data_IF_488633386311
#
_entry.id   IF_488633386311
#
_cell.length_a   1.000
_cell.length_b   1.000
_cell.length_c   1.000
_cell.angle_alpha   90.00
_cell.angle_beta   90.00
_cell.angle_gamma   90.00
#
_symmetry.space_group_name_H-M   'P 1'
#
loop_
_entity.id
_entity.type
_entity.pdbx_description
1 polymer ?
#
# COMPACT_ATOMS: atom_id res chain seq x y z
N UNK A 1 1.26 -7.99 10.81
CA UNK A 1 -0.80 -7.85 9.99
C UNK A 1 -1.18 -6.70 11.38
N UNK A 2 -2.03 -5.67 10.28
CA UNK A 2 -2.60 -4.82 11.74
C UNK A 2 -4.01 -5.12 11.30
N UNK A 3 -4.64 -5.56 12.37
CA UNK A 3 -6.04 -5.62 12.76
C UNK A 3 -6.75 -4.01 13.27
N UNK A 4 -6.92 -3.57 12.20
CA UNK A 4 -8.29 -2.19 12.42
C UNK A 4 -9.15 -2.21 12.93
N UNK A 5 -9.08 -2.29 14.51
CA UNK A 5 -10.16 -1.97 15.08
C UNK A 5 -10.45 -0.78 15.59
N UNK A 6 -11.92 0.05 15.27
CA UNK A 6 -12.31 1.72 15.54
C UNK A 6 -12.95 1.27 17.23
N UNK A 7 -12.79 0.51 17.67
CA UNK A 7 -13.35 0.20 19.14
C UNK A 7 -12.17 0.16 19.85
N UNK A 8 -12.94 0.05 21.34
CA UNK A 8 -12.15 0.59 22.97
C UNK A 8 -10.60 -0.50 23.00
N UNK A 9 -10.78 -1.34 21.35
CA UNK A 9 -9.29 -2.28 21.45
C UNK A 9 -8.78 -2.08 20.48
N UNK A 10 -8.71 -1.04 19.99
CA UNK A 10 -7.77 -0.30 18.64
C UNK A 10 -6.65 -0.73 18.92
N UNK A 11 -5.38 -1.11 17.69
CA UNK A 11 -3.69 -0.90 18.39
C UNK A 11 -3.51 -1.80 17.04
N UNK A 12 -2.24 -1.81 17.23
CA UNK A 12 -1.31 -2.59 16.26
C UNK A 12 -0.70 -4.03 17.08
N UNK A 13 -0.46 -5.10 16.51
CA UNK A 13 0.15 -6.23 16.80
C UNK A 13 1.41 -6.75 16.45
N UNK A 14 2.16 -6.49 17.05
CA UNK A 14 3.78 -7.33 16.42
C UNK A 14 3.45 -8.73 16.33
N UNK A 15 3.79 -9.29 15.61
CA UNK A 15 4.22 -10.71 16.10
C UNK A 15 5.58 -11.15 15.80
N UNK A 16 6.44 -11.65 16.56
CA UNK A 16 7.63 -12.64 16.62
C UNK A 16 7.47 -13.76 16.95
N UNK A 17 7.18 -15.32 15.45
CA UNK A 17 7.30 -16.16 16.21
C UNK A 17 6.08 -16.37 17.17
N UNK A 18 6.32 -17.02 18.35
CA UNK A 18 5.02 -17.32 18.95
C UNK A 18 4.36 -16.09 19.88
N UNK A 19 5.51 -14.55 19.69
CA UNK A 19 5.30 -13.60 20.70
C UNK A 19 4.61 -12.72 20.07
N UNK A 20 3.49 -12.59 20.53
CA UNK A 20 2.67 -11.67 20.22
C UNK A 20 2.34 -10.25 21.21
N UNK A 21 2.73 -9.37 20.55
CA UNK A 21 2.88 -7.82 21.37
C UNK A 21 1.52 -7.09 21.13
N UNK A 22 0.64 -6.53 22.13
CA UNK A 22 -0.39 -4.91 21.30
C UNK A 22 1.04 -3.90 21.41
N UNK A 23 0.79 -3.09 20.23
CA UNK A 23 1.28 -2.10 20.66
C UNK A 23 0.60 -1.02 20.48
N UNK A 24 0.71 0.32 21.33
CA UNK A 24 0.56 1.61 21.50
C UNK A 24 0.85 2.30 20.30
N UNK A 25 0.17 2.81 18.64
CA UNK A 25 0.99 3.51 17.86
C UNK A 25 1.24 4.98 17.97
N UNK A 26 0.09 5.21 18.54
CA UNK A 26 -0.64 6.46 18.63
C UNK A 26 0.29 7.19 19.80
N UNK A 27 1.35 8.09 19.25
CA UNK A 27 2.15 8.57 19.69
C UNK A 27 1.15 11.00 19.67
N UNK A 28 2.26 11.48 20.29
CA UNK A 28 2.10 12.95 20.11
C UNK A 28 2.35 13.06 18.90
N UNK A 29 3.36 12.99 18.33
CA UNK A 29 3.61 12.86 16.61
C UNK A 29 2.49 12.53 15.75
N UNK A 30 2.42 11.36 16.09
CA UNK A 30 1.44 10.70 14.99
C UNK A 30 -0.10 10.81 15.36
N UNK A 31 -0.96 10.65 14.22
CA UNK A 31 -2.38 11.11 14.11
C UNK A 31 -3.24 10.25 14.44
N UNK A 32 -2.54 9.02 14.31
CA UNK A 32 -3.20 7.63 14.09
C UNK A 32 -2.56 6.51 14.23
N UNK A 33 -3.40 5.42 14.81
CA UNK A 33 -2.54 3.73 14.24
C UNK A 33 -2.09 3.75 12.95
N UNK A 34 -0.78 3.15 12.88
CA UNK A 34 -0.43 2.64 11.78
C UNK A 34 -0.99 1.52 10.95
N UNK A 35 -1.10 2.24 9.17
CA UNK A 35 -1.56 2.01 8.19
C UNK A 35 -0.72 1.60 7.04
N UNK A 36 -1.29 1.50 5.55
CA UNK A 36 -0.45 0.80 4.63
C UNK A 36 1.11 0.78 4.87
N UNK A 37 1.04 -0.53 6.07
CA UNK A 37 2.73 -0.82 6.65
C UNK A 37 3.40 -1.47 5.29
N UNK A 38 4.72 -1.29 5.12
CA UNK A 38 5.73 -2.18 4.60
C UNK A 38 7.15 -2.31 5.20
N UNK A 39 7.06 -3.60 5.08
CA UNK A 39 8.78 -3.86 6.13
C UNK A 39 9.55 -3.62 5.16
N UNK A 40 10.95 -3.37 6.11
CA UNK A 40 11.92 -3.45 5.49
C UNK A 40 12.83 -4.68 5.64
N UNK A 41 13.68 -4.81 4.22
CA UNK A 41 14.06 -6.31 4.25
C UNK A 41 14.74 -6.93 5.28
N UNK A 42 15.38 -6.61 5.98
CA UNK A 42 15.93 -6.84 7.26
C UNK A 42 15.16 -7.44 8.75
N UNK A 43 13.81 -6.91 8.08
CA UNK A 43 13.16 -7.00 9.02
C UNK A 43 13.23 -6.37 10.46
N UNK A 44 14.34 -5.67 10.92
CA UNK A 44 14.13 -4.30 11.88
C UNK A 44 13.33 -2.79 11.93
N UNK A 45 13.04 -2.94 10.74
CA UNK A 45 11.89 -1.56 10.22
C UNK A 45 10.74 -1.87 9.72
N UNK A 46 9.41 -1.24 9.96
CA UNK A 46 8.24 -1.01 9.45
C UNK A 46 8.21 0.56 8.96
N UNK A 47 7.85 0.75 7.84
CA UNK A 47 7.30 2.16 7.69
C UNK A 47 5.75 1.91 7.20
N UNK A 48 5.23 2.84 7.81
CA UNK A 48 3.80 3.45 8.49
C UNK A 48 3.29 4.53 7.45
N UNK A 49 2.05 4.83 7.06
CA UNK A 49 1.40 5.58 6.89
C UNK A 49 0.52 5.93 8.60
N UNK A 50 0.70 7.09 8.60
CA UNK A 50 -0.58 7.85 9.71
C UNK A 50 -1.09 8.87 9.45
N UNK A 51 -2.35 8.82 9.06
CA UNK A 51 -3.51 10.11 8.79
C UNK A 51 -5.25 9.66 9.45
N UNK A 52 -5.89 10.35 9.16
CA UNK A 52 -6.94 10.37 9.39
C UNK A 52 -7.81 10.14 8.24
N UNK A 53 -8.37 8.67 8.33
CA UNK A 53 -8.94 8.29 7.00
C UNK A 53 -10.77 8.18 6.98
N UNK A 54 -11.22 8.96 6.12
CA UNK A 54 -12.13 9.13 6.08
C UNK A 54 -13.12 8.02 4.87
N UNK A 55 -14.27 7.35 4.55
CA UNK A 55 -14.58 6.77 3.87
C UNK A 55 -16.12 7.31 2.81
N UNK A 56 -16.14 7.82 2.15
CA UNK A 56 -17.64 8.09 1.43
C UNK A 56 -18.35 7.24 0.74
N UNK A 57 -19.14 6.74 0.47
CA UNK A 57 -20.17 6.08 -0.27
C UNK A 57 -20.76 6.69 -1.41
N UNK A 58 -21.24 6.39 -2.14
CA UNK A 58 -21.48 7.32 -3.63
C UNK A 58 -22.58 6.51 -3.84
N UNK A 59 -24.24 6.64 -4.69
CA UNK A 59 -24.95 5.93 -5.19
C UNK A 59 -25.00 6.04 -6.34
N UNK A 60 -24.74 6.90 -7.14
CA UNK A 60 -24.91 7.40 -8.16
C UNK A 60 -22.97 7.70 -9.12
N UNK A 61 -22.35 7.51 -8.84
CA UNK A 61 -21.09 7.22 -9.13
C UNK A 61 -20.05 5.62 -9.40
N UNK A 62 -19.16 5.54 -10.81
CA UNK A 62 -18.68 4.15 -11.13
C UNK A 62 -17.64 3.98 -9.81
N UNK A 63 -17.30 5.20 -9.17
CA UNK A 63 -16.02 4.77 -7.50
C UNK A 63 -17.03 5.23 -6.49
N UNK A 64 -17.98 4.07 -6.42
CA UNK A 64 -18.69 3.74 -5.29
C UNK A 64 -18.23 4.13 -3.97
N UNK A 65 -17.09 4.70 -3.73
CA UNK A 65 -16.06 4.00 -2.34
C UNK A 65 -14.81 5.15 -2.73
N UNK A 66 -14.87 6.28 -1.78
CA UNK A 66 -13.70 6.67 -1.80
C UNK A 66 -13.07 6.97 -0.55
N UNK A 67 -12.13 6.09 -0.43
CA UNK A 67 -11.18 6.75 0.88
C UNK A 67 -10.27 7.65 0.83
N UNK A 68 -10.54 8.79 1.87
CA UNK A 68 -9.78 10.02 1.50
C UNK A 68 -8.68 9.64 3.28
N UNK A 69 -7.20 10.07 2.09
CA UNK A 69 -6.74 9.50 4.00
C UNK A 69 -5.98 11.72 3.77
N UNK A 70 -6.59 11.91 4.87
CA UNK A 70 -6.10 13.07 5.88
C UNK A 70 -5.07 13.49 6.59
N UNK A 71 -4.32 14.42 6.23
CA UNK A 71 -2.84 14.93 7.01
C UNK A 71 -2.17 13.75 7.15
N UNK A 72 -2.13 13.14 5.98
CA UNK A 72 -0.81 11.85 5.90
C UNK A 72 0.29 11.95 5.93
N UNK A 73 1.39 11.33 6.55
CA UNK A 73 2.72 11.28 6.87
C UNK A 73 3.00 10.17 7.23
N UNK A 74 4.73 9.63 6.47
CA UNK A 74 5.09 8.48 6.61
C UNK A 74 6.19 8.83 8.22
N UNK A 75 5.88 7.57 8.52
CA UNK A 75 6.89 7.30 9.94
C UNK A 75 7.47 5.40 9.46
N UNK A 76 8.77 5.73 10.39
CA UNK A 76 9.73 4.26 10.41
C UNK A 76 9.52 3.88 11.90
N UNK A 77 9.19 2.86 11.91
CA UNK A 77 9.17 2.28 13.32
C UNK A 77 10.49 0.92 13.57
N UNK A 78 11.04 1.74 14.27
CA UNK A 78 12.21 0.46 14.78
C UNK A 78 11.95 -0.48 15.98
N UNK A 79 12.06 -1.58 15.12
CA UNK A 79 11.52 -2.75 16.25
C UNK A 79 12.30 -3.40 17.36
N UNK A 80 13.53 -2.67 17.50
CA UNK A 80 14.39 -3.14 18.67
C UNK A 80 14.51 -2.17 19.46
N UNK A 81 14.22 -0.97 19.14
CA UNK A 81 14.11 0.38 20.56
C UNK A 81 12.57 0.85 20.47
N UNK A 82 11.35 0.13 19.90
CA UNK A 82 10.14 0.79 20.14
C UNK A 82 9.91 1.83 20.09
N UNK A 83 10.71 2.52 18.53
CA UNK A 83 10.49 4.10 18.57
C UNK A 83 10.12 4.25 17.26
N UNK A 84 9.20 5.38 17.07
CA UNK A 84 9.40 6.06 15.57
C UNK A 84 9.97 7.35 15.55
N UNK A 85 10.50 7.44 14.15
CA UNK A 85 11.20 8.50 13.73
C UNK A 85 10.38 8.99 12.08
N UNK A 86 10.94 9.79 11.87
CA UNK A 86 10.53 10.57 10.54
C UNK A 86 11.74 11.59 10.05
N UNK A 87 11.43 12.34 8.82
CA UNK A 87 12.09 13.27 8.75
C UNK A 87 10.98 14.61 8.06
N UNK A 88 11.67 15.55 7.50
CA UNK A 88 11.02 16.57 6.80
C UNK A 88 10.18 16.26 5.19
N UNK A 89 10.62 15.48 4.35
CA UNK A 89 10.49 14.59 3.39
C UNK A 89 9.29 13.65 3.49
N UNK A 90 9.24 13.15 4.62
CA UNK A 90 8.06 11.99 4.96
C UNK A 90 6.70 13.10 5.79
N UNK A 91 6.87 13.67 7.03
CA UNK A 91 6.52 14.27 7.99
C UNK A 91 6.08 16.32 7.05
N UNK A 92 5.29 16.30 6.50
CA UNK A 92 5.74 18.19 5.99
C UNK A 92 4.00 18.59 6.24
N UNK A 93 3.78 19.53 6.38
CA UNK A 93 2.56 20.21 6.75
C UNK A 93 2.08 20.90 5.33
N UNK A 94 2.82 20.62 4.65
CA UNK A 94 2.65 21.19 2.71
C UNK A 94 2.03 20.48 1.72
N UNK A 95 2.87 18.82 2.28
CA UNK A 95 2.31 17.66 1.84
C UNK A 95 2.13 16.53 2.81
N UNK A 96 0.69 15.61 2.06
CA UNK A 96 1.01 14.23 2.41
C UNK A 96 1.59 13.11 1.61
N UNK A 97 1.85 12.28 2.31
CA UNK A 97 2.85 10.93 2.06
C UNK A 97 1.50 9.99 2.52
N UNK A 98 1.74 8.82 1.46
CA UNK A 98 0.80 7.30 1.90
C UNK A 98 1.81 6.71 1.17
N UNK A 99 1.37 5.05 1.05
CA UNK A 99 2.01 4.07 0.91
C UNK A 99 3.27 3.67 0.62
N UNK A 100 4.34 3.81 1.74
CA UNK A 100 5.59 3.84 1.81
C UNK A 100 6.15 2.02 0.95
N UNK A 101 7.26 1.72 0.42
CA UNK A 101 7.39 0.66 0.49
C UNK A 101 8.78 0.78 0.05
N UNK A 102 9.85 -0.01 0.87
CA UNK A 102 11.34 -0.26 0.62
C UNK A 102 11.81 -0.82 -0.41
N UNK A 103 12.74 -0.46 -0.74
CA UNK A 103 13.73 -1.58 -1.93
C UNK A 103 13.90 -2.89 -1.53
N UNK A 104 14.32 -3.38 -1.99
CA UNK A 104 14.68 -4.79 -2.04
C UNK A 104 16.20 -5.16 -1.21
N UNK A 105 17.01 -3.81 -1.32
CA UNK A 105 18.33 -3.68 -0.24
C UNK A 105 18.06 -3.16 0.86
N UNK A 106 17.19 -2.27 0.78
CA UNK A 106 16.68 -1.59 2.02
C UNK A 106 17.46 -0.10 2.06
N UNK A 107 18.00 0.64 1.24
CA UNK A 107 18.10 1.62 1.08
C UNK A 107 17.35 2.82 0.24
N UNK A 108 16.27 2.81 0.07
CA UNK A 108 15.47 3.63 -0.10
C UNK A 108 14.16 3.23 -0.22
N UNK A 109 13.23 3.99 0.02
CA UNK A 109 11.79 4.50 0.36
C UNK A 109 11.06 5.27 -0.81
N UNK A 110 10.17 3.89 -0.99
CA UNK A 110 9.13 4.96 -2.49
C UNK A 110 8.21 5.42 -1.41
N UNK A 111 7.77 6.24 -1.88
CA UNK A 111 5.85 6.68 -1.63
C UNK A 111 5.49 7.57 -2.54
N UNK A 112 4.04 7.50 -2.40
CA UNK A 112 3.19 8.40 -2.49
C UNK A 112 2.88 10.06 -1.96
N UNK A 113 2.85 11.13 -3.01
CA UNK A 113 3.20 12.38 -2.30
C UNK A 113 2.18 13.36 -3.16
N UNK A 114 1.21 14.16 -2.62
CA UNK A 114 0.87 15.40 -3.33
C UNK A 114 0.90 16.79 -1.75
N UNK A 115 0.81 17.62 -2.92
CA UNK A 115 0.35 18.73 -1.95
C UNK A 115 -0.59 18.61 -1.12
N UNK A 116 -0.89 18.89 0.17
CA UNK A 116 -1.98 19.00 1.49
C UNK A 116 -3.15 20.14 0.97
N UNK A 117 -4.09 19.95 1.29
CA UNK A 117 -5.12 20.57 0.79
C UNK A 117 -5.92 21.41 1.92
N UNK A 118 -6.96 21.72 1.67
CA UNK A 118 -7.58 23.43 3.26
C UNK A 118 -9.11 22.19 3.15
N UNK A 119 -9.48 21.38 2.46
CA UNK A 119 -10.70 20.59 2.52
C UNK A 119 -10.37 19.25 1.62
N UNK A 120 -10.13 18.17 2.73
CA UNK A 120 -10.24 17.07 1.56
C UNK A 120 -11.76 16.52 0.85
N UNK A 121 -12.68 16.92 2.13
CA UNK A 121 -13.76 16.84 1.24
C UNK A 121 -14.22 17.27 -0.32
N UNK A 122 -14.06 18.68 -0.44
CA UNK A 122 -14.34 19.33 -1.34
C UNK A 122 -13.38 19.28 -2.94
N UNK A 123 -11.92 19.15 -2.27
CA UNK A 123 -10.96 19.03 -2.99
C UNK A 123 -10.28 17.34 -3.64
N UNK A 124 -10.71 16.53 -3.20
CA UNK A 124 -10.30 15.25 -3.34
C UNK A 124 -10.25 14.71 -4.56
N UNK A 125 -10.82 15.25 -5.50
CA UNK A 125 -11.05 15.08 -7.25
C UNK A 125 -9.85 15.61 -8.02
N UNK A 126 -9.07 16.82 -7.01
CA UNK A 126 -8.12 17.39 -7.60
C UNK A 126 -6.69 16.76 -7.43
N UNK A 127 -6.19 16.04 -6.14
CA UNK A 127 -5.35 15.55 -5.35
C UNK A 127 -4.94 14.70 -6.69
N UNK A 128 -3.45 15.10 -6.67
CA UNK A 128 -3.00 14.12 -7.62
C UNK A 128 -1.68 13.71 -7.05
N UNK A 129 -1.52 12.21 -6.65
CA UNK A 129 -0.36 12.06 -6.04
C UNK A 129 0.98 11.91 -6.80
N UNK A 130 1.93 11.88 -6.61
CA UNK A 130 3.38 11.55 -7.38
C UNK A 130 4.13 10.78 -6.68
N UNK A 131 4.76 10.00 -7.76
CA UNK A 131 5.89 8.95 -7.36
C UNK A 131 7.00 9.24 -6.57
N UNK A 132 7.23 9.04 -5.73
CA UNK A 132 8.50 9.54 -4.55
C UNK A 132 9.58 8.58 -3.86
N UNK A 133 11.08 9.00 -4.12
CA UNK A 133 11.60 8.08 -3.33
C UNK A 133 12.70 9.05 -2.56
N UNK A 134 13.08 8.64 -1.44
CA UNK A 134 14.01 9.03 -0.71
C UNK A 134 15.00 8.23 -0.18
N UNK A 135 16.54 8.30 0.35
CA UNK A 135 17.48 7.49 0.72
C UNK A 135 17.43 6.76 1.99
N UNK A 136 17.34 5.72 2.46
CA UNK A 136 17.50 5.58 3.79
C UNK A 136 18.64 4.39 4.20
N UNK A 137 19.58 4.87 5.02
CA UNK A 137 20.58 3.95 5.53
C UNK A 137 20.02 3.83 7.06
N UNK A 138 19.89 1.94 7.18
CA UNK A 138 19.63 1.48 8.22
C UNK A 138 20.22 1.06 9.22
N UNK A 139 21.53 1.48 9.34
CA UNK A 139 23.04 1.31 9.93
C UNK A 139 23.13 2.85 11.06
N UNK A 140 22.52 3.57 10.01
CA UNK A 140 23.04 4.94 11.20
C UNK A 140 21.00 5.02 10.93
N UNK A 141 20.29 4.72 10.62
CA UNK A 141 18.71 5.20 11.01
C UNK A 141 18.47 6.73 10.30
N UNK A 142 18.93 6.76 9.21
CA UNK A 142 18.97 8.26 8.42
C UNK A 142 18.19 8.26 7.41
N UNK A 143 17.07 9.29 6.99
CA UNK A 143 16.24 8.97 6.02
C UNK A 143 16.78 10.65 4.87
N UNK A 144 17.51 10.51 3.74
CA UNK A 144 18.05 10.93 2.77
C UNK A 144 16.61 12.64 2.85
N UNK A 145 17.41 14.06 2.94
CA UNK A 145 16.74 14.87 2.28
C UNK A 145 16.01 15.80 1.01
N UNK A 146 16.57 14.84 0.76
CA UNK A 146 16.29 15.06 -1.17
C UNK A 146 15.28 13.95 -1.26
N UNK A 147 14.14 14.04 -2.17
CA UNK A 147 12.90 13.61 -2.49
C UNK A 147 13.36 13.82 -4.22
N UNK A 148 13.34 12.31 -4.67
CA UNK A 148 13.38 12.22 -6.05
C UNK A 148 12.24 12.09 -6.54
N UNK A 149 11.46 12.54 -7.78
CA UNK A 149 10.27 12.57 -8.51
C UNK A 149 10.56 11.76 -9.45
N UNK A 150 10.13 10.00 -8.98
CA UNK A 150 10.09 9.22 -10.29
C UNK A 150 9.13 9.66 -11.49
N UNK A 151 7.73 9.96 -10.91
CA UNK A 151 6.56 10.04 -11.84
C UNK A 151 5.93 11.18 -11.39
N UNK A 152 5.37 12.60 -11.77
CA UNK A 152 4.84 13.47 -11.32
C UNK A 152 3.46 13.28 -11.89
N UNK A 153 2.61 13.31 -10.93
CA UNK A 153 1.24 12.90 -10.81
C UNK A 153 0.76 14.06 -11.49
N UNK A 154 0.81 15.33 -10.50
CA UNK A 154 0.48 16.78 -10.70
C UNK A 154 0.69 17.28 -12.65
N UNK A 155 1.68 16.99 -12.54
CA UNK A 155 2.08 17.43 -14.27
C UNK A 155 1.60 16.47 -15.34
N UNK A 156 1.37 15.12 -14.97
CA UNK A 156 0.76 14.55 -16.08
C UNK A 156 -1.00 14.45 -15.87
N UNK A 157 -1.68 15.49 -14.69
CA UNK A 157 -2.96 14.84 -14.56
C UNK A 157 -3.55 13.18 -14.07
N UNK A 158 -2.65 12.94 -13.06
CA UNK A 158 -3.04 11.62 -12.56
C UNK A 158 -2.80 11.21 -11.60
N UNK A 159 -3.05 10.37 -10.81
CA UNK A 159 -2.55 9.92 -9.31
C UNK A 159 -2.07 8.41 -9.01
N UNK A 160 -0.33 8.80 -8.97
CA UNK A 160 -0.13 7.32 -8.07
C UNK A 160 -0.64 6.91 -6.92
N UNK A 161 -0.69 5.12 -6.84
CA UNK A 161 -0.90 4.87 -5.60
C UNK A 161 -0.09 3.36 -5.64
N UNK A 162 -0.16 2.72 -4.71
CA UNK A 162 0.89 1.60 -4.15
C UNK A 162 2.09 0.98 -4.55
N UNK A 163 3.18 2.06 -4.95
CA UNK A 163 4.69 1.40 -5.44
C UNK A 163 4.83 0.10 -5.03
N UNK A 164 5.63 -0.90 -5.51
CA UNK A 164 5.99 -2.05 -5.07
C UNK A 164 7.36 -2.34 -6.29
N UNK A 165 8.38 -2.68 -5.78
CA UNK A 165 9.74 -2.74 -6.34
C UNK A 165 9.89 -4.41 -6.44
N UNK A 166 10.03 -4.43 -7.58
CA UNK A 166 10.02 -5.98 -8.19
C UNK A 166 11.60 -6.52 -7.25
N UNK A 167 11.60 -7.97 -6.71
CA UNK A 167 12.25 -8.36 -5.67
C UNK A 167 13.92 -7.80 -5.83
N UNK A 168 14.43 -8.12 -7.57
CA UNK A 168 15.25 -8.14 -8.10
C UNK A 168 15.39 -6.29 -8.40
N UNK A 169 15.14 -5.66 -8.02
CA UNK A 169 15.04 -4.17 -8.14
C UNK A 169 15.28 -3.41 -8.96
N UNK A 170 14.91 -4.09 -10.68
CA UNK A 170 14.76 -3.99 -11.82
C UNK A 170 13.42 -3.11 -11.86
N UNK A 171 12.04 -3.48 -11.03
CA UNK A 171 11.38 -3.11 -11.72
C UNK A 171 10.80 -2.24 -10.92
N UNK A 172 9.34 -1.17 -10.99
CA UNK A 172 8.59 -0.68 -10.14
C UNK A 172 7.17 -1.01 -10.49
N UNK A 173 6.14 -1.32 -10.09
CA UNK A 173 5.13 -1.61 -10.16
C UNK A 173 4.58 -0.57 -9.31
N UNK A 174 3.48 0.06 -9.60
CA UNK A 174 1.99 0.69 -9.37
C UNK A 174 0.69 1.11 -10.10
N UNK A 175 -0.44 1.62 -9.22
CA UNK A 175 -1.35 1.77 -9.96
C UNK A 175 -1.62 3.68 -9.86
N UNK A 176 -2.20 4.06 -11.49
CA UNK A 176 -2.22 5.02 -11.73
C UNK A 176 -4.12 5.49 -11.76
N UNK A 177 -4.40 6.16 -11.97
CA UNK A 177 -5.90 6.55 -11.76
C UNK A 177 -5.73 8.34 -11.74
N UNK A 178 -7.13 8.85 -11.80
CA UNK A 178 -7.43 10.04 -12.14
C UNK A 178 -7.18 10.94 -11.26
N UNK A 179 -7.29 10.61 -10.01
CA UNK A 179 -7.50 11.58 -8.78
C UNK A 179 -7.28 10.60 -7.47
N UNK A 180 -6.92 11.36 -6.57
CA UNK A 180 -6.68 10.64 -4.84
C UNK A 180 -5.73 9.42 -4.90
N UNK A 181 -5.57 9.18 -2.91
CA UNK A 181 -4.67 8.14 -3.35
C UNK A 181 -4.94 6.41 -3.25
N UNK A 182 -6.39 6.21 -3.02
CA UNK A 182 -7.01 4.80 -2.82
C UNK A 182 -7.75 4.22 -3.98
N UNK A 183 -7.05 3.87 -4.81
CA UNK A 183 -7.35 3.45 -5.89
C UNK A 183 -8.09 1.99 -6.49
N UNK A 184 -8.09 1.95 -5.37
CA UNK A 184 -8.57 0.01 -5.49
C UNK A 184 -10.35 -0.15 -6.04
N UNK A 185 -10.89 1.26 -5.78
CA UNK A 185 -12.25 1.18 -6.06
C UNK A 185 -12.55 2.14 -7.33
N UNK A 186 -11.47 2.56 -7.71
CA UNK A 186 -11.72 3.57 -9.09
C UNK A 186 -11.68 2.50 -10.12
N UNK A 187 -12.81 2.79 -11.09
CA UNK A 187 -12.85 2.51 -12.67
C UNK A 187 -11.69 2.46 -13.78
N UNK A 188 -10.79 3.59 -13.34
CA UNK A 188 -9.92 4.45 -14.19
C UNK A 188 -8.56 3.79 -13.62
N UNK A 189 -8.55 3.01 -12.64
CA UNK A 189 -7.33 2.68 -11.83
C UNK A 189 -6.86 1.62 -12.93
N UNK A 190 -5.46 1.99 -13.16
CA UNK A 190 -4.80 0.96 -13.90
C UNK A 190 -2.90 0.49 -13.43
N UNK A 191 -2.55 -0.83 -14.09
CA UNK A 191 -1.32 -1.03 -13.19
C UNK A 191 -0.67 -0.62 -14.49
N UNK A 192 0.81 0.04 -13.98
CA UNK A 192 2.03 0.77 -14.54
C UNK A 192 3.35 0.36 -13.78
N UNK A 193 4.36 0.50 -14.82
CA UNK A 193 5.14 -0.03 -14.92
C UNK A 193 6.63 0.99 -14.91
N UNK A 194 7.48 1.12 -14.07
CA UNK A 194 8.83 2.03 -13.81
C UNK A 194 9.70 1.23 -14.44
N UNK A 195 10.93 0.98 -15.76
CA UNK A 195 11.87 0.32 -15.48
C UNK A 195 13.27 0.98 -14.61
N UNK A 196 13.77 0.78 -13.67
CA UNK A 196 14.71 1.55 -12.42
C UNK A 196 15.42 1.92 -13.19
N UNK A 197 16.13 1.29 -14.01
CA UNK A 197 17.62 1.76 -14.85
C UNK A 197 17.72 2.45 -15.98
N UNK A 198 16.49 3.02 -16.39
CA UNK A 198 16.33 4.60 -17.46
C UNK A 198 15.22 5.25 -17.15
N UNK A 199 14.31 4.60 -16.48
CA UNK A 199 13.13 5.50 -15.62
C UNK A 199 11.85 5.89 -16.74
N UNK A 200 11.97 4.65 -17.50
CA UNK A 200 11.20 4.59 -18.64
C UNK A 200 9.55 3.47 -18.13
N UNK A 201 8.89 4.78 -17.85
CA UNK A 201 7.33 4.24 -17.62
C UNK A 201 6.22 4.05 -18.75
N UNK A 202 5.39 2.75 -18.33
CA UNK A 202 4.42 2.33 -19.54
C UNK A 202 3.69 1.06 -18.99
N UNK A 203 2.14 1.59 -19.25
CA UNK A 203 1.26 0.70 -18.86
C UNK A 203 1.43 -0.92 -19.37
N UNK A 204 0.96 -1.47 -18.27
CA UNK A 204 0.69 -3.36 -18.22
C UNK A 204 -0.23 -3.38 -19.16
N UNK A 205 -0.59 -2.98 -20.27
CA UNK A 205 -1.79 -3.28 -21.51
C UNK A 205 -2.17 -4.67 -21.32
N UNK A 206 -1.75 -5.71 -21.14
CA UNK A 206 -2.20 -6.87 -21.05
C UNK A 206 -2.59 -7.13 -19.91
N UNK A 207 -2.32 -6.76 -18.86
CA UNK A 207 -2.85 -7.14 -17.66
C UNK A 207 -4.29 -6.14 -17.28
N UNK A 208 -4.31 -4.50 -18.16
CA UNK A 208 -5.20 -3.62 -17.91
C UNK A 208 -6.42 -4.52 -18.09
N UNK A 209 -7.45 -3.50 -17.96
CA UNK A 209 -9.09 -3.70 -18.27
C UNK A 209 -9.93 -2.89 -18.32
N UNK A 210 -10.94 -2.55 -19.10
CA UNK A 210 -12.34 -1.60 -18.91
C UNK A 210 -12.93 -1.19 -17.30
N UNK A 211 -12.58 -2.09 -16.65
CA UNK A 211 -12.83 -1.79 -15.23
C UNK A 211 -11.34 -1.76 -14.53
N UNK A 212 -11.55 -1.42 -12.85
CA UNK A 212 -10.30 -1.04 -12.55
C UNK A 212 -9.62 -2.04 -11.98
N UNK A 213 -7.97 -2.12 -12.06
CA UNK A 213 -7.34 -2.76 -11.83
C UNK A 213 -6.33 -2.06 -10.69
N UNK A 214 -6.06 -2.42 -9.48
CA UNK A 214 -5.09 -2.31 -8.55
C UNK A 214 -4.62 -2.79 -7.30
N UNK A 215 -4.34 -2.35 -6.56
CA UNK A 215 -3.37 -3.07 -5.28
C UNK A 215 -2.86 -4.59 -5.66
N UNK A 216 -1.30 -3.95 -6.12
CA UNK A 216 -0.91 -5.49 -6.64
C UNK A 216 0.82 -6.10 -5.76
N UNK A 217 1.15 -7.48 -5.74
CA UNK A 217 2.19 -7.93 -5.29
C UNK A 217 3.22 -8.26 -6.24
N UNK A 218 4.77 -8.50 -6.39
CA UNK A 218 5.02 -9.51 -6.58
C UNK A 218 5.53 -10.77 -6.08
N UNK A 219 5.54 -11.95 -6.93
CA UNK A 219 6.27 -12.70 -6.13
C UNK A 219 7.80 -12.82 -5.91
N UNK A 220 8.29 -13.62 -5.02
CA UNK A 220 9.66 -13.78 -4.82
C UNK A 220 10.51 -14.08 -5.73
N UNK A 221 10.33 -14.61 -6.89
CA UNK A 221 11.35 -15.03 -8.34
C UNK A 221 10.51 -14.14 -9.07
N UNK A 222 9.85 -13.14 -9.19
CA UNK A 222 10.25 -11.52 -9.95
C UNK A 222 9.37 -11.85 -11.61
N UNK A 223 8.97 -13.13 -11.15
CA UNK A 223 8.26 -13.44 -12.41
C UNK A 223 6.29 -13.50 -12.60
N UNK A 224 5.78 -12.91 -11.15
CA UNK A 224 4.26 -12.50 -11.07
C UNK A 224 4.17 -11.87 -10.33
N UNK A 225 3.27 -11.10 -11.27
CA UNK A 225 2.50 -10.16 -9.77
C UNK A 225 0.99 -11.20 -9.72
N UNK A 226 0.43 -10.50 -8.38
CA UNK A 226 -0.88 -10.97 -8.23
C UNK A 226 -1.89 -9.61 -8.07
N UNK A 227 -2.77 -9.40 -8.59
CA UNK A 227 -3.74 -7.82 -8.45
C UNK A 227 -4.82 -7.99 -8.03
N UNK A 228 -5.45 -6.92 -7.81
CA UNK A 228 -6.85 -6.39 -7.26
C UNK A 228 -8.01 -6.00 -8.73
N UNK A 229 -8.76 -6.79 -9.15
CA UNK A 229 -9.39 -6.39 -10.47
C UNK A 229 -10.65 -6.35 -10.24
N UNK A 230 -11.63 -5.31 -11.33
CA UNK A 230 -12.90 -5.66 -10.70
C UNK A 230 -13.16 -5.80 -12.36
N UNK A 231 -12.47 -6.51 -13.34
CA UNK A 231 -12.91 -7.28 -14.73
C UNK A 231 -14.44 -8.01 -14.93
N UNK A 232 -14.83 -8.96 -13.69
CA UNK A 232 -15.39 -9.99 -13.62
C UNK A 232 -17.08 -9.01 -13.72
N UNK A 233 -17.60 -7.98 -12.73
CA UNK A 233 -18.62 -7.84 -12.54
C UNK A 233 -18.74 -6.08 -12.20
N UNK A 234 -17.44 -5.41 -12.07
CA UNK A 234 -17.26 -4.17 -12.14
C UNK A 234 -17.78 -3.29 -10.68
N UNK A 235 -17.99 -4.29 -9.84
CA UNK A 235 -18.54 -4.33 -8.48
C UNK A 235 -17.41 -4.68 -7.25
N UNK A 236 -17.01 -6.16 -7.69
CA UNK A 236 -16.23 -6.71 -7.03
C UNK A 236 -14.72 -6.90 -6.52
N UNK A 237 -13.58 -6.80 -6.58
CA UNK A 237 -12.20 -6.85 -6.42
C UNK A 237 -11.91 -8.68 -6.67
N UNK A 238 -11.62 -9.18 -7.37
CA UNK A 238 -10.67 -10.69 -7.93
C UNK A 238 -9.45 -10.82 -7.96
N UNK A 239 -8.39 -11.80 -7.06
CA UNK A 239 -7.35 -11.76 -7.65
C UNK A 239 -7.33 -12.29 -8.73
N UNK A 240 -6.51 -11.40 -10.12
CA UNK A 240 -5.87 -12.03 -10.99
C UNK A 240 -4.26 -12.24 -10.77
N UNK A 241 -3.24 -13.10 -11.57
CA UNK A 241 -2.01 -13.35 -11.78
C UNK A 241 -2.00 -12.77 -13.09
N UNK A 242 -0.74 -12.08 -13.44
CA UNK A 242 -0.03 -11.91 -14.73
C UNK A 242 1.45 -12.35 -14.61
N UNK A 243 2.20 -13.38 -15.70
CA UNK A 243 3.04 -12.98 -15.62
C UNK A 243 4.20 -11.98 -16.47
N UNK A 244 5.41 -11.46 -15.35
CA UNK A 244 5.74 -10.61 -15.89
C UNK A 244 7.41 -11.52 -16.99
N UNK A 245 7.51 -11.32 -18.24
CA UNK A 245 8.41 -11.34 -18.70
C UNK A 245 10.07 -10.68 -18.37
N UNK A 246 10.99 -11.41 -19.21
CA UNK A 246 12.65 -10.70 -18.88
C UNK A 246 12.52 -9.41 -18.56
N UNK A 247 11.83 -8.69 -19.91
CA UNK A 247 11.77 -7.54 -20.61
C UNK A 247 10.64 -6.36 -19.70
N UNK A 248 10.14 -7.18 -18.54
CA UNK A 248 9.01 -6.53 -17.72
C UNK A 248 7.90 -6.28 -18.40
N UNK A 249 7.86 -7.01 -19.37
CA UNK A 249 5.84 -7.44 -20.15
C UNK A 249 5.14 -7.75 -19.00
N UNK A 250 4.22 -7.30 -19.13
CA UNK A 250 2.44 -8.00 -18.88
C UNK A 250 2.39 -9.21 -19.45
N UNK A 251 1.85 -10.30 -19.32
CA UNK A 251 1.07 -11.23 -20.04
C UNK A 251 -0.42 -11.71 -19.92
N UNK A 252 -1.07 -12.20 -20.64
CA UNK A 252 -2.32 -11.88 -20.37
C UNK A 252 -3.03 -12.53 -19.04
N UNK A 253 -3.43 -11.95 -17.55
CA UNK A 253 -3.91 -12.69 -17.02
C UNK A 253 -5.09 -13.57 -16.77
N UNK A 254 -4.84 -13.82 -15.36
CA UNK A 254 -5.89 -14.95 -15.25
C UNK A 254 -6.16 -14.97 -13.82
N UNK A 255 -7.99 -15.43 -13.72
CA UNK A 255 -8.18 -15.14 -12.25
C UNK A 255 -7.70 -16.44 -11.30
N UNK A 256 -7.54 -15.88 -9.91
CA UNK A 256 -7.31 -17.18 -8.94
C UNK A 256 -7.90 -18.28 -9.23
N UNK A 257 -7.08 -19.65 -9.62
CA UNK A 257 -8.01 -20.77 -10.18
C UNK A 257 -9.05 -21.51 -8.45
N UNK A 258 -10.24 -22.19 -8.92
CA UNK A 258 -11.02 -22.55 -7.79
C UNK A 258 -11.31 -23.91 -8.31
N UNK A 259 -11.85 -24.68 -7.79
CA UNK A 259 -12.34 -25.95 -7.64
C UNK A 259 -13.26 -26.11 -8.55
N UNK A 260 -13.87 -25.05 -8.70
CA UNK A 260 -15.09 -24.59 -9.44
C UNK A 260 -15.49 -22.92 -9.63
N UNK A 261 -14.61 -22.14 -10.21
CA UNK A 261 -14.55 -20.86 -10.46
C UNK A 261 -15.80 -20.51 -10.28
N UNK A 262 -16.70 -21.39 -11.46
CA UNK A 262 -17.81 -20.19 -11.84
C UNK A 262 -18.47 -20.07 -11.05
N UNK A 263 -19.38 -21.37 -9.96
CA UNK A 263 -20.19 -20.78 -9.03
C UNK A 263 -19.17 -20.44 -7.85
N UNK A 264 -17.83 -20.67 -7.61
CA UNK A 264 -17.68 -19.67 -6.31
C UNK A 264 -17.42 -18.14 -6.77
N UNK A 265 -17.06 -17.55 -7.88
CA UNK A 265 -16.69 -16.25 -7.91
C UNK A 265 -18.38 -15.68 -8.33
N UNK A 266 -19.44 -16.44 -8.52
CA UNK A 266 -20.82 -16.29 -8.86
C UNK A 266 -21.56 -15.81 -7.27
N UNK A 267 -21.10 -16.88 -6.42
CA UNK A 267 -21.83 -17.02 -5.39
C UNK A 267 -20.84 -15.93 -4.29
N UNK A 268 -19.94 -15.51 -4.44
CA UNK A 268 -18.94 -14.60 -3.32
C UNK A 268 -19.37 -13.44 -3.40
N UNK A 269 -19.76 -12.87 -2.40
CA UNK A 269 -20.14 -11.44 -1.98
C UNK A 269 -19.65 -10.52 -1.49
N UNK A 270 -17.89 -10.90 -1.33
CA UNK A 270 -17.16 -10.19 -0.38
C UNK A 270 -16.09 -9.67 -1.56
N UNK A 271 -14.88 -9.03 -1.31
CA UNK A 271 -13.88 -8.37 -2.15
C UNK A 271 -12.42 -8.76 -1.44
N UNK A 272 -11.43 -9.09 -2.53
CA UNK A 272 -9.99 -9.14 -2.28
C UNK A 272 -9.67 -8.14 -2.81
N UNK A 273 -9.46 -7.49 -2.04
CA UNK A 273 -8.75 -5.95 -1.96
C UNK A 273 -6.96 -5.66 -1.94
N UNK A 274 -6.75 -6.11 -1.24
CA UNK A 274 -5.14 -6.51 -1.31
C UNK A 274 -4.21 -8.06 -1.60
N UNK A 275 -4.62 -8.75 -2.37
CA UNK A 275 -3.80 -9.71 -2.67
C UNK A 275 -2.22 -9.79 -2.22
N UNK A 276 -1.83 -11.09 -1.77
CA UNK A 276 -0.33 -10.76 -1.42
C UNK A 276 0.17 -12.28 -1.95
N UNK A 277 1.31 -12.11 -2.10
CA UNK A 277 2.34 -13.99 -2.03
C UNK A 277 2.86 -13.75 -0.69
N UNK A 278 2.76 -15.30 -0.30
CA UNK A 278 3.17 -15.45 1.04
C UNK A 278 4.34 -16.86 0.53
N UNK A 279 5.32 -16.67 1.16
CA UNK A 279 6.23 -17.66 1.04
C UNK A 279 6.25 -18.98 1.04
N UNK A 280 5.39 -19.17 2.89
CA UNK A 280 4.84 -20.08 3.31
C UNK A 280 3.79 -19.66 4.06
N UNK A 281 3.11 -20.59 4.31
CA UNK A 281 1.50 -20.80 5.43
C UNK A 281 1.67 -19.76 6.36
N UNK A 282 1.26 -18.78 6.69
CA UNK A 282 1.29 -17.92 7.68
C UNK A 282 0.80 -18.74 9.06
N UNK A 283 1.67 -19.15 10.26
CA UNK A 283 1.30 -19.53 11.69
C UNK A 283 1.07 -18.79 12.44
N UNK A 284 -0.07 -18.04 12.36
CA UNK A 284 -1.23 -17.22 13.39
C UNK A 284 -2.17 -17.88 14.48
N UNK A 285 -1.59 -17.96 15.03
CA UNK A 285 -2.37 -18.13 16.12
C UNK A 285 -3.93 -17.19 16.39
N UNK A 286 -4.80 -17.02 15.42
CA UNK A 286 -5.61 -16.09 15.75
C UNK A 286 -6.11 -15.98 16.99
N UNK A 287 -6.65 -16.74 18.00
CA UNK A 287 -7.39 -16.58 18.99
C UNK A 287 -6.33 -16.25 20.13
N UNK A 288 -4.90 -16.77 20.35
CA UNK A 288 -4.03 -15.90 20.95
C UNK A 288 -4.05 -14.10 20.59
N UNK A 289 -4.19 -13.93 19.57
CA UNK A 289 -3.98 -12.47 18.62
C UNK A 289 -5.38 -11.70 19.19
N UNK A 290 -6.56 -12.39 19.02
CA UNK A 290 -7.61 -12.12 19.70
C UNK A 290 -7.93 -11.50 21.01
N UNK A 291 -6.66 -12.52 21.72
CA UNK A 291 -6.48 -12.36 23.30
C UNK A 291 -5.60 -11.35 23.89
N UNK A 292 -4.96 -10.96 22.81
CA UNK A 292 -3.75 -10.27 23.64
C UNK A 292 -4.55 -8.80 23.30
N UNK A 293 -5.22 -8.60 21.98
CA UNK A 293 -6.10 -7.67 21.82
C UNK A 293 -6.87 -6.92 22.70
N UNK A 294 -7.53 -7.75 23.21
CA UNK A 294 -8.48 -7.66 24.11
C UNK A 294 -8.75 -7.43 25.76
N UNK A 295 -7.37 -8.25 25.90
CA UNK A 295 -6.79 -8.43 27.30
C UNK A 295 -5.45 -7.81 27.68
N UNK A 296 -4.89 -7.54 27.19
CA UNK A 296 -3.63 -6.83 27.17
C UNK A 296 -3.25 -5.48 26.99
N UNK A 297 -2.74 -4.74 28.15
CA UNK A 297 -2.22 -3.28 27.64
C UNK A 297 -1.00 -3.35 26.91
N UNK A 298 -1.26 -2.42 25.72
CA UNK A 298 -0.60 -2.42 24.37
C UNK A 298 0.50 -1.41 25.39
N UNK A 299 2.03 -2.22 24.77
CA UNK A 299 3.42 -1.58 24.99
C UNK A 299 3.17 0.10 24.48
N UNK A 300 3.38 1.43 24.39
CA UNK A 300 3.30 2.70 23.91
C UNK A 300 4.66 2.39 23.18
N UNK A 301 4.55 2.83 22.22
CA UNK A 301 5.49 3.21 21.18
C UNK A 301 6.14 4.90 21.61
N UNK A 302 7.21 4.82 21.41
CA UNK A 302 8.08 6.22 21.69
C UNK A 302 8.13 6.98 20.49
#
# INVERSE_FOLDING_TARGET
>A
MCIRDRGKHAGSVLIDGKKITKLNTKTPETVSNFVYMYWHPNGNYLAATVCDTYQNFFINNPNTLEVLDHNSDIVIYDVKKNEVFSCEALNSKDAWQIFPAFSPDGKSLYFSSTAAVDSISKNFRQMTYSLCRVDFDPETRTLGQQVDTLYNGRANHKSVSFPRISPDGKYLAFTLQEYGGFGVWHKDAELYMIRLSDGKTYPLSEANSAEGESYHSWSHNNRWLVFSSRRLDGLYTRPFFTYIDDKGTAHKPFLLPQKNPVKYYKDLLWTYNLPEFIQEKAQVDTHAVMETMRNTKGIQVK
#
